data_IF_093194818561
#
_entry.id   IF_093194818561
#
_cell.length_a   1.000
_cell.length_b   1.000
_cell.length_c   1.000
_cell.angle_alpha   90.00
_cell.angle_beta   90.00
_cell.angle_gamma   90.00
#
_symmetry.space_group_name_H-M   'P 1'
#
loop_
_entity.id
_entity.type
_entity.pdbx_description
1 polymer ?
#
# COMPACT_ATOMS: atom_id res chain seq x y z
N UNK A 1 14.71 -14.45 5.06
CA UNK A 1 13.60 -15.21 5.86
C UNK A 1 12.24 -15.27 4.78
N UNK A 2 11.41 -16.18 4.11
CA UNK A 2 10.33 -16.16 2.97
C UNK A 2 9.17 -15.98 3.84
N UNK A 3 8.42 -14.83 3.35
CA UNK A 3 7.39 -14.49 3.93
C UNK A 3 5.77 -15.15 2.96
N UNK A 4 4.86 -15.54 3.45
CA UNK A 4 3.91 -15.87 2.94
C UNK A 4 2.37 -14.89 3.10
N UNK A 5 1.93 -14.72 2.46
CA UNK A 5 0.48 -14.57 2.63
C UNK A 5 -0.61 -15.50 2.41
N UNK A 6 -1.56 -15.28 3.38
CA UNK A 6 -2.75 -16.38 3.48
C UNK A 6 -3.35 -15.31 4.23
N UNK A 7 -4.42 -14.94 3.14
CA UNK A 7 -5.29 -13.35 3.69
C UNK A 7 -6.73 -13.91 4.80
N UNK A 8 -6.75 -15.58 4.71
CA UNK A 8 -8.00 -16.40 5.79
C UNK A 8 -7.27 -16.73 6.78
N UNK A 9 -5.80 -16.40 7.31
CA UNK A 9 -5.53 -17.16 8.61
C UNK A 9 -5.55 -16.45 9.87
N UNK A 10 -6.07 -17.26 10.75
CA UNK A 10 -6.71 -16.69 11.89
C UNK A 10 -6.33 -17.69 12.85
N UNK A 11 -5.82 -17.07 13.92
CA UNK A 11 -5.53 -17.67 14.89
C UNK A 11 -6.14 -18.93 15.69
N UNK A 12 -6.06 -19.75 15.73
CA UNK A 12 -6.87 -21.52 16.42
C UNK A 12 -6.89 -20.55 17.84
N UNK A 13 -8.39 -21.40 18.61
CA UNK A 13 -8.14 -21.60 19.94
C UNK A 13 -7.40 -22.45 20.88
N UNK A 14 -6.65 -23.21 20.34
CA UNK A 14 -5.54 -23.32 20.83
C UNK A 14 -4.43 -23.50 19.69
N UNK A 15 -3.66 -22.43 20.28
CA UNK A 15 -2.37 -21.96 19.42
C UNK A 15 -1.21 -23.39 19.89
N UNK A 16 -1.29 -24.22 20.47
CA UNK A 16 0.42 -25.01 21.11
C UNK A 16 0.52 -25.85 19.91
N UNK A 17 -0.70 -26.24 19.18
CA UNK A 17 -0.69 -27.11 17.84
C UNK A 17 -1.11 -26.49 16.74
N UNK A 18 -0.88 -25.39 16.58
CA UNK A 18 -1.42 -24.95 15.19
C UNK A 18 -0.56 -24.82 13.33
N UNK A 19 -0.96 -25.75 13.34
CA UNK A 19 -0.46 -26.51 12.03
C UNK A 19 -1.21 -25.47 10.63
N UNK A 20 -0.49 -25.38 9.67
CA UNK A 20 -0.80 -25.00 8.26
C UNK A 20 -1.04 -25.15 7.40
N UNK A 21 -1.66 -25.87 6.48
CA UNK A 21 -1.35 -26.08 5.11
C UNK A 21 -1.43 -24.99 4.26
N UNK A 22 -0.16 -25.13 3.28
CA UNK A 22 -0.21 -24.19 2.17
C UNK A 22 -1.24 -24.05 1.29
N UNK A 23 -2.01 -23.16 0.74
CA UNK A 23 -2.81 -22.87 0.01
C UNK A 23 -1.79 -23.80 -1.73
N UNK A 24 -2.48 -24.36 -2.84
CA UNK A 24 -1.78 -24.72 -3.64
C UNK A 24 -0.93 -23.87 -4.46
N UNK A 25 -1.17 -22.78 -4.32
CA UNK A 25 -0.28 -21.75 -5.34
C UNK A 25 1.29 -21.44 -4.71
N UNK A 26 0.72 -21.26 -3.15
CA UNK A 26 1.67 -20.93 -2.22
C UNK A 26 2.90 -22.21 -1.78
N UNK A 27 2.28 -23.46 -1.89
CA UNK A 27 2.69 -24.59 -1.74
C UNK A 27 3.87 -24.76 -2.99
N UNK A 28 3.41 -24.71 -4.01
CA UNK A 28 4.14 -24.61 -5.72
C UNK A 28 5.09 -23.90 -5.43
N UNK A 29 5.26 -22.61 -5.35
CA UNK A 29 5.76 -21.63 -4.86
C UNK A 29 6.78 -22.11 -3.89
N UNK A 30 6.76 -22.62 -2.67
CA UNK A 30 7.68 -22.99 -1.74
C UNK A 30 8.29 -24.23 -2.09
N UNK A 31 8.18 -24.81 -3.04
CA UNK A 31 8.66 -26.31 -3.44
C UNK A 31 9.64 -25.99 -4.49
N UNK A 32 8.98 -25.07 -5.84
CA UNK A 32 9.37 -25.41 -7.30
C UNK A 32 10.44 -23.86 -7.06
N UNK A 33 9.90 -22.39 -6.36
CA UNK A 33 10.66 -21.77 -6.61
C UNK A 33 12.01 -21.10 -5.38
N UNK A 34 11.47 -21.68 -4.11
CA UNK A 34 12.34 -21.36 -2.85
C UNK A 34 12.64 -22.65 -2.65
N UNK A 35 12.36 -24.04 -3.36
CA UNK A 35 13.12 -25.36 -2.67
C UNK A 35 13.17 -25.55 -1.27
N UNK A 36 12.45 -25.02 -0.95
CA UNK A 36 11.88 -25.34 0.92
C UNK A 36 12.24 -26.60 1.28
N UNK A 37 12.45 -27.38 2.34
CA UNK A 37 12.97 -28.70 2.86
C UNK A 37 12.47 -28.44 3.99
N UNK A 38 12.16 -29.46 4.34
CA UNK A 38 11.56 -29.93 6.23
C UNK A 38 12.60 -29.39 6.74
N UNK A 39 11.88 -28.39 7.97
CA UNK A 39 12.77 -27.93 8.83
C UNK A 39 13.46 -26.19 8.94
N UNK A 40 12.97 -25.70 7.30
CA UNK A 40 12.91 -24.67 6.76
C UNK A 40 11.92 -23.91 7.89
N UNK A 41 12.66 -22.18 7.89
CA UNK A 41 12.22 -21.38 8.95
C UNK A 41 11.45 -20.14 7.37
N UNK A 42 9.77 -20.08 7.59
CA UNK A 42 9.20 -19.64 6.95
C UNK A 42 8.43 -18.38 8.25
N UNK A 43 7.91 -17.15 7.17
CA UNK A 43 6.79 -16.59 8.00
C UNK A 43 5.53 -16.45 7.12
N UNK A 44 4.55 -16.01 8.39
CA UNK A 44 3.04 -16.18 7.19
C UNK A 44 2.28 -15.57 7.85
N UNK A 45 1.74 -14.29 7.17
CA UNK A 45 1.07 -13.33 7.28
C UNK A 45 -0.64 -13.12 6.76
N UNK A 46 -1.38 -12.90 7.61
CA UNK A 46 -2.51 -12.48 6.74
C UNK A 46 -3.17 -11.01 6.22
N UNK A 47 -2.55 -10.24 6.46
CA UNK A 47 -2.25 -9.05 6.01
C UNK A 47 -3.18 -8.05 6.67
N UNK A 48 -3.09 -8.11 7.71
CA UNK A 48 -4.28 -7.59 8.75
C UNK A 48 -3.27 -7.21 10.43
N UNK A 49 -1.64 -7.36 10.36
CA UNK A 49 -1.00 -7.00 11.33
C UNK A 49 -0.75 -8.43 12.08
N UNK A 50 -1.05 -9.45 11.69
CA UNK A 50 -0.54 -11.36 12.02
C UNK A 50 0.78 -11.46 11.45
N UNK A 51 1.77 -12.00 12.25
CA UNK A 51 2.92 -12.55 11.42
C UNK A 51 3.19 -13.91 12.15
N UNK A 52 2.80 -14.78 11.89
CA UNK A 52 3.50 -16.16 12.62
C UNK A 52 4.73 -16.74 12.29
N UNK A 53 5.62 -17.09 12.70
CA UNK A 53 6.76 -17.75 12.53
C UNK A 53 6.63 -19.32 12.99
N UNK A 54 7.00 -20.07 11.61
CA UNK A 54 6.32 -21.50 11.96
C UNK A 54 8.10 -22.13 10.86
N UNK A 55 8.11 -23.89 10.92
CA UNK A 55 8.88 -24.40 10.51
C UNK A 55 8.33 -25.53 9.53
N UNK A 56 8.78 -25.87 8.56
CA UNK A 56 7.91 -26.68 7.63
C UNK A 56 8.41 -28.28 8.42
N UNK A 57 7.19 -28.94 8.58
CA UNK A 57 7.17 -30.24 9.04
C UNK A 57 6.68 -31.22 8.22
N UNK A 58 6.22 -31.10 7.06
CA UNK A 58 5.92 -31.89 5.90
C UNK A 58 6.04 -31.39 4.33
N UNK A 59 6.66 -31.84 3.87
CA UNK A 59 6.76 -31.27 2.61
C UNK A 59 7.26 -32.15 0.98
N UNK A 60 5.89 -32.17 -0.07
CA UNK A 60 5.95 -33.44 -1.00
C UNK A 60 5.59 -32.56 -1.76
N UNK A 61 5.66 -33.13 -3.35
CA UNK A 61 5.85 -32.73 -4.69
C UNK A 61 4.02 -31.79 -4.97
N UNK A 62 3.38 -31.92 -3.73
CA UNK A 62 1.62 -31.52 -3.87
C UNK A 62 1.47 -30.27 -2.66
N UNK A 63 1.69 -30.67 -1.61
CA UNK A 63 1.71 -30.74 -0.58
C UNK A 63 2.62 -29.65 0.73
N UNK A 64 2.61 -28.67 1.10
CA UNK A 64 3.56 -27.77 2.44
C UNK A 64 2.81 -27.54 3.17
N UNK A 65 3.40 -28.25 4.56
CA UNK A 65 2.72 -27.76 5.67
C UNK A 65 4.26 -27.22 6.82
N UNK A 66 3.35 -26.16 7.54
CA UNK A 66 4.13 -25.56 8.61
C UNK A 66 3.54 -25.76 9.61
N UNK A 67 4.62 -26.10 10.95
CA UNK A 67 4.08 -26.01 12.48
C UNK A 67 4.54 -24.51 12.80
N UNK A 68 3.56 -23.68 13.82
CA UNK A 68 4.18 -22.47 14.18
C UNK A 68 4.07 -22.69 15.49
N UNK A 69 5.34 -21.72 15.44
CA UNK A 69 6.22 -21.59 16.80
C UNK A 69 6.15 -20.77 17.77
N UNK A 70 5.83 -19.65 17.51
CA UNK A 70 5.27 -18.28 17.46
C UNK A 70 4.58 -17.60 16.65
N UNK A 71 3.51 -16.57 17.32
CA UNK A 71 2.89 -15.05 16.87
C UNK A 71 3.20 -14.24 16.84
N UNK A 72 2.86 -12.55 16.45
CA UNK A 72 2.63 -11.17 16.89
C UNK A 72 1.28 -10.81 16.03
N UNK A 73 0.60 -10.41 16.95
CA UNK A 73 -0.19 -9.55 16.51
C UNK A 73 -0.20 -7.98 16.46
N UNK A 74 -0.80 -7.85 15.59
CA UNK A 74 -0.43 -5.55 15.58
C UNK A 74 1.86 -5.32 15.22
N UNK A 75 2.10 -6.67 14.22
CA UNK A 75 2.92 -6.68 14.21
C UNK A 75 3.52 -5.35 12.74
N UNK A 76 4.06 -4.44 13.07
CA UNK A 76 4.52 -3.13 12.25
C UNK A 76 3.69 -2.31 12.58
N UNK A 77 2.39 -2.27 13.47
CA UNK A 77 1.47 -1.05 13.22
C UNK A 77 1.91 -0.18 13.72
N UNK A 78 1.56 0.61 12.85
CA UNK A 78 2.23 2.42 12.45
C UNK A 78 0.59 3.07 13.78
N UNK A 79 1.53 4.74 14.32
CA UNK A 79 0.83 5.78 14.54
C UNK A 79 -0.25 6.28 14.08
N UNK A 80 -0.30 6.24 12.72
CA UNK A 80 -0.99 7.00 11.57
C UNK A 80 -1.64 6.15 10.63
N UNK A 81 -2.04 6.98 9.88
CA UNK A 81 -3.45 6.26 8.50
C UNK A 81 -2.89 6.64 6.99
N UNK A 82 -2.18 6.41 6.35
CA UNK A 82 -2.03 7.14 4.95
C UNK A 82 -2.56 6.28 3.94
N UNK A 83 -3.23 7.39 3.16
CA UNK A 83 -4.01 7.20 2.09
C UNK A 83 -3.51 8.24 0.68
N UNK A 84 -2.84 7.88 0.01
CA UNK A 84 -2.57 8.21 -1.12
C UNK A 84 -3.69 7.95 -2.74
N UNK A 85 -4.35 8.78 -3.36
CA UNK A 85 -5.44 8.98 -3.92
C UNK A 85 -4.11 9.37 -4.89
N UNK A 86 -4.43 8.68 -6.65
CA UNK A 86 -3.07 8.81 -7.89
C UNK A 86 -3.25 8.78 -8.59
N UNK A 87 -3.57 9.73 -9.67
CA UNK A 87 -3.78 9.50 -11.08
C UNK A 87 -2.73 8.12 -11.63
N UNK A 88 -3.57 7.21 -12.03
CA UNK A 88 -2.42 6.43 -13.20
C UNK A 88 -1.91 7.10 -14.16
N UNK A 89 -0.89 6.69 -14.50
CA UNK A 89 0.30 7.40 -14.91
C UNK A 89 -0.08 6.52 -16.79
N UNK A 90 0.63 7.65 -17.63
CA UNK A 90 0.09 6.56 -18.79
C UNK A 90 0.81 5.65 -19.47
N UNK A 91 2.34 5.43 -18.81
CA UNK A 91 3.22 4.55 -18.57
C UNK A 91 2.71 3.57 -17.05
N UNK A 92 2.02 2.41 -17.31
CA UNK A 92 1.68 1.76 -16.39
C UNK A 92 3.09 1.03 -15.51
N UNK A 93 4.14 1.27 -16.22
CA UNK A 93 5.57 0.90 -15.59
C UNK A 93 5.77 1.65 -14.15
N UNK A 94 5.47 2.85 -13.83
CA UNK A 94 5.80 4.08 -13.39
C UNK A 94 4.65 3.88 -11.97
N UNK A 95 3.43 3.72 -12.46
CA UNK A 95 2.24 3.80 -11.60
C UNK A 95 2.40 2.13 -10.36
N UNK A 96 3.07 0.83 -11.22
CA UNK A 96 3.39 -0.22 -10.62
C UNK A 96 4.78 0.03 -9.98
N UNK A 97 5.40 0.67 -9.78
CA UNK A 97 6.96 1.44 -9.18
C UNK A 97 6.76 2.12 -8.12
N UNK A 98 5.23 3.07 -8.36
CA UNK A 98 5.08 3.91 -7.03
C UNK A 98 4.22 2.46 -6.31
N UNK A 99 3.56 1.67 -6.69
CA UNK A 99 2.92 0.93 -5.66
C UNK A 99 3.74 -0.33 -4.67
N UNK A 100 4.93 -0.47 -5.49
CA UNK A 100 6.13 -0.86 -5.00
C UNK A 100 6.52 -0.81 -4.29
N UNK A 101 6.93 1.09 -4.64
CA UNK A 101 7.79 1.61 -3.06
C UNK A 101 6.88 2.07 -1.91
N UNK A 102 5.83 2.47 -2.77
CA UNK A 102 4.80 2.68 -1.93
C UNK A 102 4.58 1.78 -0.32
N UNK A 103 4.47 0.69 -1.43
CA UNK A 103 3.59 -0.61 -0.09
C UNK A 103 5.48 -0.82 0.59
N UNK A 104 6.65 -1.00 0.05
CA UNK A 104 7.86 -1.06 0.88
C UNK A 104 8.32 -0.17 2.30
N UNK A 105 7.73 1.47 1.48
CA UNK A 105 7.74 2.45 3.04
C UNK A 105 6.62 2.41 3.70
N UNK A 106 5.83 1.92 3.35
CA UNK A 106 4.46 1.96 4.26
C UNK A 106 3.27 2.47 3.64
N UNK A 107 2.49 2.05 3.48
CA UNK A 107 1.18 2.95 3.37
C UNK A 107 -0.27 2.16 3.56
N UNK A 108 -1.35 2.60 4.00
CA UNK A 108 -2.38 1.77 4.27
C UNK A 108 -3.01 1.78 3.08
N UNK A 109 -3.30 2.71 2.29
CA UNK A 109 -4.34 2.69 0.96
C UNK A 109 -4.25 3.24 0.10
N UNK A 110 -4.38 3.20 -1.26
CA UNK A 110 -4.12 3.47 -2.60
C UNK A 110 -5.52 3.76 -3.40
N UNK A 111 -5.81 4.83 -3.65
CA UNK A 111 -6.57 5.05 -4.74
C UNK A 111 -6.12 6.02 -5.82
N UNK A 112 -6.49 4.46 -7.17
CA UNK A 112 -6.22 5.07 -8.22
C UNK A 112 -7.81 6.09 -8.47
N UNK A 113 -7.11 7.46 -8.98
CA UNK A 113 -7.80 8.66 -9.31
C UNK A 113 -8.41 8.76 -11.25
N UNK A 114 -9.17 9.36 -11.49
CA UNK A 114 -9.05 9.92 -12.85
C UNK A 114 -10.13 10.75 -12.97
N UNK A 115 -8.67 12.40 -13.18
CA UNK A 115 -9.01 13.61 -13.47
C UNK A 115 -9.54 13.67 -14.95
N UNK A 116 -9.51 15.33 -15.01
CA UNK A 116 -9.87 15.92 -16.64
C UNK A 116 -8.72 15.48 -17.62
N UNK A 117 -7.25 15.75 -16.88
CA UNK A 117 -6.06 15.44 -18.23
C UNK A 117 -5.20 13.91 -17.90
N UNK A 118 -6.02 13.05 -17.02
CA UNK A 118 -5.92 12.33 -16.91
C UNK A 118 -5.86 11.06 -18.24
N UNK A 119 -4.66 10.80 -18.94
CA UNK A 119 -4.74 9.80 -20.36
C UNK A 119 -4.40 8.74 -19.92
N UNK A 120 -4.28 7.53 -18.98
CA UNK A 120 -4.60 6.49 -18.49
C UNK A 120 -5.97 6.66 -17.57
N UNK A 121 -7.00 5.42 -18.03
CA UNK A 121 -8.54 5.70 -17.27
C UNK A 121 -8.91 4.43 -16.98
N UNK A 122 -7.91 3.27 -17.15
CA UNK A 122 -8.21 1.86 -16.49
C UNK A 122 -7.24 1.57 -16.47
N UNK A 123 -7.12 1.03 -14.67
CA UNK A 123 -5.84 -0.28 -14.52
C UNK A 123 -6.13 -1.82 -14.44
N UNK A 124 -5.31 -2.89 -14.87
CA UNK A 124 -5.38 -3.91 -14.42
C UNK A 124 -5.25 -4.53 -12.63
N UNK A 125 -6.87 -4.53 -12.05
CA UNK A 125 -6.97 -4.51 -10.84
C UNK A 125 -5.49 -5.47 -9.87
N UNK A 126 -6.35 -6.66 -10.82
CA UNK A 126 -5.70 -7.71 -9.72
C UNK A 126 -4.45 -8.02 -10.45
N UNK A 127 -4.07 -6.96 -11.52
CA UNK A 127 -1.95 -7.05 -11.49
C UNK A 127 -1.40 -6.33 -10.27
N UNK A 128 -2.24 -4.85 -10.49
CA UNK A 128 -1.62 -4.11 -9.71
C UNK A 128 -2.19 -4.71 -8.14
N UNK A 129 -2.91 -5.29 -8.00
CA UNK A 129 -2.90 -6.10 -6.43
C UNK A 129 -1.88 -7.03 -5.74
N UNK A 130 -1.36 -7.34 -7.36
CA UNK A 130 -0.71 -8.62 -6.80
C UNK A 130 1.27 -7.77 -6.79
N UNK A 131 1.52 -6.68 -7.36
CA UNK A 131 2.24 -5.87 -6.90
C UNK A 131 2.24 -4.99 -5.84
N UNK A 132 1.80 -5.30 -5.24
CA UNK A 132 1.51 -4.81 -4.00
C UNK A 132 1.69 -5.77 -3.31
N UNK A 133 0.67 -7.07 -2.93
CA UNK A 133 1.41 -8.35 -2.68
C UNK A 133 3.11 -8.99 -2.42
N UNK A 134 3.84 -8.47 -3.67
CA UNK A 134 4.74 -9.24 -3.89
C UNK A 134 5.70 -8.14 -3.12
N UNK A 135 5.22 -6.70 -3.15
CA UNK A 135 6.02 -6.18 -2.25
C UNK A 135 6.21 -5.96 -0.49
N UNK A 136 4.73 -6.23 -0.33
CA UNK A 136 4.39 -6.35 1.22
C UNK A 136 5.32 -7.73 1.46
N UNK A 137 5.29 -8.82 0.72
CA UNK A 137 5.92 -10.14 1.23
C UNK A 137 7.73 -9.65 1.17
N UNK A 138 8.09 -9.27 0.16
CA UNK A 138 9.43 -9.12 -0.09
C UNK A 138 10.00 -7.63 1.36
N UNK A 139 9.73 -7.13 1.42
CA UNK A 139 9.42 -5.89 2.64
C UNK A 139 9.50 -6.44 4.14
N UNK A 140 8.25 -7.94 3.93
CA UNK A 140 8.24 -8.36 5.32
C UNK A 140 7.45 -7.82 6.20
N UNK A 141 6.36 -7.02 5.65
CA UNK A 141 5.19 -6.49 6.62
C UNK A 141 4.38 -7.36 6.30
N UNK A 142 3.48 -7.19 7.68
CA UNK A 142 1.90 -7.61 8.48
C UNK A 142 0.67 -7.24 7.98
N UNK A 143 0.70 -6.05 6.98
CA UNK A 143 -0.16 -5.44 6.81
C UNK A 143 -0.44 -5.09 4.88
N UNK A 144 -1.51 -5.58 4.43
CA UNK A 144 -1.29 -5.63 3.02
C UNK A 144 -2.38 -4.10 2.76
N UNK A 145 -1.28 -3.61 1.70
CA UNK A 145 -1.95 -1.87 1.47
C UNK A 145 -3.65 -2.43 0.54
N UNK A 146 -4.14 -1.61 1.04
CA UNK A 146 -5.75 -1.66 0.67
C UNK A 146 -5.54 -0.57 -0.86
N UNK A 147 -5.66 -1.87 -1.96
CA UNK A 147 -5.98 -0.85 -2.92
C UNK A 147 -7.30 -0.86 -3.48
N UNK A 148 -8.33 0.56 -4.05
CA UNK A 148 -9.09 0.76 -4.61
C UNK A 148 -9.63 0.74 -6.00
N UNK A 149 -10.80 0.40 -6.62
CA UNK A 149 -10.95 0.24 -7.59
C UNK A 149 -10.95 1.54 -8.38
N UNK A 150 -10.57 1.89 -9.43
CA UNK A 150 -10.36 3.41 -10.15
C UNK A 150 -11.51 4.22 -9.77
N UNK A 151 -11.65 5.34 -9.71
CA UNK A 151 -12.91 6.18 -9.43
C UNK A 151 -12.58 7.96 -10.03
N UNK A 152 -13.97 8.34 -10.21
CA UNK A 152 -13.43 9.57 -10.88
C UNK A 152 -13.20 10.71 -9.52
N UNK A 153 -12.52 11.44 -9.75
CA UNK A 153 -11.63 12.25 -9.20
C UNK A 153 -12.80 13.20 -8.38
N UNK A 154 -13.53 13.77 -8.96
CA UNK A 154 -14.93 14.51 -8.33
C UNK A 154 -16.07 13.55 -7.19
N UNK A 155 -16.06 11.95 -7.51
CA UNK A 155 -16.39 11.34 -6.73
C UNK A 155 -15.41 11.10 -5.39
N UNK A 156 -14.51 10.91 -5.86
CA UNK A 156 -13.29 10.97 -4.73
C UNK A 156 -12.89 11.73 -3.57
N UNK A 157 -13.13 13.30 -3.91
CA UNK A 157 -13.22 14.04 -3.11
C UNK A 157 -13.93 14.67 -2.52
N UNK A 158 -15.30 14.14 -2.67
CA UNK A 158 -16.53 14.44 -2.15
C UNK A 158 -17.21 13.06 -0.87
N UNK A 159 -16.25 11.71 -0.97
CA UNK A 159 -16.66 10.85 -0.37
C UNK A 159 -15.01 10.09 1.10
N UNK A 160 -14.19 12.07 1.05
CA UNK A 160 -13.34 11.70 2.00
C UNK A 160 -13.72 11.92 3.68
N UNK A 161 -12.95 11.01 4.35
CA UNK A 161 -13.13 10.89 6.08
C UNK A 161 -12.04 11.12 6.60
N UNK A 162 -11.36 11.07 6.33
CA UNK A 162 -9.61 11.10 6.52
C UNK A 162 -9.63 12.85 7.84
N UNK A 163 -8.82 12.82 8.48
CA UNK A 163 -9.07 13.84 9.47
C UNK A 163 -7.47 15.23 8.89
N UNK A 164 -7.15 14.74 7.68
CA UNK A 164 -6.14 15.74 7.19
C UNK A 164 -6.03 15.59 5.78
N UNK A 165 -6.88 16.59 4.69
CA UNK A 165 -6.79 16.22 3.09
C UNK A 165 -6.21 17.23 2.77
N UNK A 166 -4.85 17.28 1.97
CA UNK A 166 -4.12 17.39 1.29
C UNK A 166 -4.33 17.52 -0.32
N UNK A 167 -4.27 18.52 -0.91
CA UNK A 167 -3.67 18.28 -2.47
C UNK A 167 -2.60 18.91 -2.74
N UNK A 168 -2.16 18.18 -3.65
CA UNK A 168 -0.40 18.79 -4.25
C UNK A 168 -0.64 19.02 -5.52
N UNK A 169 -1.08 20.15 -5.96
CA UNK A 169 -0.58 20.55 -7.84
C UNK A 169 0.25 21.93 -7.68
N UNK A 170 0.38 22.28 -9.00
CA UNK A 170 1.24 23.25 -9.41
C UNK A 170 0.88 25.27 -9.88
N UNK A 171 -0.74 25.25 -9.35
CA UNK A 171 -1.55 26.17 -10.00
C UNK A 171 -1.15 27.46 -8.81
N UNK A 172 -0.89 27.42 -7.57
CA UNK A 172 -0.09 28.26 -7.28
C UNK A 172 1.21 28.04 -6.10
N UNK A 173 2.10 29.60 -6.29
CA UNK A 173 3.49 29.41 -6.01
C UNK A 173 3.25 29.86 -4.53
N UNK A 174 2.87 29.78 -3.57
CA UNK A 174 2.16 30.25 -2.05
C UNK A 174 1.82 28.99 -1.11
N UNK A 175 1.73 27.73 -1.80
CA UNK A 175 1.50 26.35 -0.37
C UNK A 175 2.23 26.75 0.67
N UNK A 176 1.73 25.36 1.26
CA UNK A 176 2.95 25.36 2.74
C UNK A 176 3.78 24.19 2.21
N UNK A 177 4.65 23.68 2.67
CA UNK A 177 4.92 22.33 2.21
C UNK A 177 4.75 21.24 3.27
N UNK A 178 4.35 20.15 2.61
CA UNK A 178 3.33 19.08 2.88
C UNK A 178 4.07 18.82 4.47
N UNK A 179 5.29 18.67 4.65
CA UNK A 179 5.87 18.52 5.86
C UNK A 179 5.86 19.49 6.75
N UNK A 180 5.38 20.70 6.37
CA UNK A 180 4.72 21.32 7.22
C UNK A 180 3.44 22.09 7.39
N UNK A 181 2.27 20.83 7.07
CA UNK A 181 1.17 21.16 6.86
C UNK A 181 0.99 20.14 7.89
N UNK A 182 1.46 18.82 7.75
CA UNK A 182 0.72 17.73 8.35
C UNK A 182 1.04 17.69 9.85
N UNK A 183 0.28 17.01 10.32
CA UNK A 183 0.24 16.56 12.16
C UNK A 183 0.44 15.07 12.18
N UNK A 184 1.31 15.32 13.26
CA UNK A 184 2.13 13.79 13.77
C UNK A 184 0.95 12.91 14.12
N UNK A 185 0.83 11.35 13.97
CA UNK A 185 -0.19 10.37 14.09
C UNK A 185 -1.55 10.73 13.37
N UNK A 186 -1.81 11.77 12.98
CA UNK A 186 -3.56 11.87 11.91
C UNK A 186 -3.46 10.99 10.91
N UNK A 187 -4.90 10.56 10.96
CA UNK A 187 -5.22 10.01 9.18
C UNK A 187 -5.09 11.26 7.91
N UNK A 188 -4.43 10.95 6.85
CA UNK A 188 -4.04 12.02 5.93
C UNK A 188 -4.49 11.10 5.05
N UNK A 189 -5.17 11.88 3.73
CA UNK A 189 -5.46 11.80 2.49
C UNK A 189 -4.34 12.56 1.42
N UNK A 190 -3.87 11.86 0.82
CA UNK A 190 -2.19 13.09 -0.01
C UNK A 190 -3.53 13.12 -1.70
N UNK A 191 -3.68 14.15 -2.21
CA UNK A 191 -4.00 13.97 -4.04
C UNK A 191 -3.44 14.45 -4.64
N UNK A 192 -2.68 13.40 -5.62
CA UNK A 192 -1.95 13.75 -6.68
C UNK A 192 -2.41 13.63 -7.97
N UNK A 193 -2.15 14.86 -9.10
CA UNK A 193 -2.88 14.69 -10.24
C UNK A 193 -2.35 13.66 -11.16
N UNK A 194 -2.52 13.79 -12.57
CA UNK A 194 -1.66 13.49 -13.27
C UNK A 194 -0.53 14.05 -14.26
N UNK A 195 0.11 13.63 -15.54
CA UNK A 195 1.07 13.85 -15.92
C UNK A 195 0.85 15.64 -16.15
N UNK A 196 -0.24 15.80 -16.25
CA UNK A 196 -1.15 17.43 -17.05
C UNK A 196 -1.87 18.14 -15.80
N UNK A 197 -1.80 17.51 -14.74
CA UNK A 197 -2.14 18.49 -13.65
C UNK A 197 -3.34 17.84 -13.53
N UNK A 198 -4.32 18.75 -12.36
CA UNK A 198 -5.57 18.94 -11.86
C UNK A 198 -5.63 20.11 -13.20
N UNK A 199 -7.51 20.15 -13.44
CA UNK A 199 -8.11 21.34 -13.99
C UNK A 199 -8.62 22.09 -13.05
N UNK A 200 -8.54 23.23 -13.29
CA UNK A 200 -9.13 25.02 -11.95
C UNK A 200 -10.46 23.85 -10.98
N UNK A 201 -11.51 23.55 -12.23
CA UNK A 201 -12.69 23.12 -11.35
C UNK A 201 -12.48 21.74 -10.52
N UNK A 202 -11.23 21.14 -10.67
CA UNK A 202 -10.76 20.17 -9.97
C UNK A 202 -10.29 20.76 -8.48
N UNK A 203 -9.43 21.64 -8.69
CA UNK A 203 -8.90 22.10 -7.24
C UNK A 203 -9.66 23.21 -6.83
N UNK A 204 -10.14 23.61 -7.31
CA UNK A 204 -11.85 24.47 -6.31
C UNK A 204 -12.89 23.61 -6.11
N UNK A 205 -12.94 22.53 -6.01
CA UNK A 205 -14.00 21.24 -5.89
C UNK A 205 -13.18 20.52 -4.27
N UNK A 206 -11.97 20.69 -4.74
CA UNK A 206 -11.24 20.40 -3.32
C UNK A 206 -10.62 20.95 -2.83
N UNK A 207 -10.71 22.00 -2.43
CA UNK A 207 -10.67 23.23 -1.41
C UNK A 207 -11.65 23.63 -1.13
N UNK A 208 -13.13 23.48 -1.67
CA UNK A 208 -14.14 23.66 -1.16
C UNK A 208 -14.83 22.40 -0.04
N UNK A 209 -13.99 21.03 -0.34
CA UNK A 209 -14.28 20.16 0.01
C UNK A 209 -13.20 20.04 0.99
N UNK A 210 -12.50 21.06 1.70
CA UNK A 210 -12.08 20.53 2.81
C UNK A 210 -10.24 19.98 2.43
N UNK A 211 -10.04 19.91 1.46
CA UNK A 211 -8.49 20.14 1.41
C UNK A 211 -7.67 20.80 1.60
N UNK A 212 -6.54 20.79 1.77
CA UNK A 212 -5.47 22.50 2.34
C UNK A 212 -4.28 21.68 0.55
N UNK A 213 -3.96 22.78 -0.12
CA UNK A 213 -3.23 23.03 -0.91
C UNK A 213 -1.66 22.60 -0.64
N UNK A 214 -1.22 22.34 -0.95
CA UNK A 214 0.18 21.74 -0.10
C UNK A 214 1.32 21.74 -1.56
N UNK A 215 2.68 21.74 -1.31
CA UNK A 215 3.86 21.76 -2.26
C UNK A 215 4.69 20.53 -1.31
N UNK A 216 5.56 20.16 -2.50
CA UNK A 216 6.00 19.11 -2.19
C UNK A 216 7.97 19.58 -2.53
N UNK A 217 8.15 20.51 -2.05
CA UNK A 217 8.92 21.29 -2.86
C UNK A 217 9.33 22.29 -3.59
N UNK A 218 10.13 22.34 -4.28
CA UNK A 218 10.60 23.45 -5.02
C UNK A 218 10.64 22.85 -6.34
N UNK A 219 11.25 21.76 -6.94
CA UNK A 219 11.00 20.67 -8.40
C UNK A 219 10.06 20.30 -8.73
N UNK A 220 9.67 20.65 -10.36
CA UNK A 220 8.45 19.95 -10.59
C UNK A 220 9.06 18.21 -10.35
N UNK A 221 8.14 17.88 -9.83
CA UNK A 221 7.97 15.93 -9.87
C UNK A 221 7.47 15.58 -10.72
N UNK A 222 7.54 14.10 -10.78
CA UNK A 222 6.40 13.67 -11.59
C UNK A 222 5.24 12.75 -10.80
N UNK A 223 4.38 12.35 -11.35
CA UNK A 223 3.21 12.11 -10.44
C UNK A 223 3.37 11.06 -9.64
N UNK A 224 4.32 9.73 -10.31
CA UNK A 224 4.43 8.90 -9.54
C UNK A 224 5.81 9.48 -7.99
N UNK A 225 6.74 10.44 -8.44
CA UNK A 225 7.56 10.70 -7.54
C UNK A 225 6.84 11.53 -6.88
N UNK A 226 6.09 12.55 -7.01
CA UNK A 226 5.65 13.27 -5.98
C UNK A 226 4.11 11.88 -5.04
N UNK A 227 3.49 11.25 -5.50
CA UNK A 227 2.60 10.43 -4.83
C UNK A 227 4.09 9.65 -4.01
N UNK A 228 5.39 9.23 -4.67
CA UNK A 228 5.98 8.55 -3.18
C UNK A 228 6.56 9.90 -2.18
N UNK A 229 6.96 10.93 -2.95
CA UNK A 229 7.25 11.79 -2.07
C UNK A 229 6.98 12.22 -0.85
N UNK A 230 5.16 11.95 -0.78
CA UNK A 230 4.32 12.56 0.27
C UNK A 230 4.05 11.07 0.82
N UNK A 231 4.41 9.60 0.37
CA UNK A 231 4.22 8.53 1.24
C UNK A 231 5.61 8.65 2.10
N UNK A 232 7.05 9.36 1.64
CA UNK A 232 7.74 8.99 2.50
C UNK A 232 8.21 10.24 3.28
N UNK A 233 7.10 11.62 3.48
CA UNK A 233 7.50 12.37 3.84
C UNK A 233 6.65 12.24 5.10
N UNK A 234 5.21 11.59 5.08
CA UNK A 234 4.23 11.66 6.28
C UNK A 234 4.92 10.67 6.96
N UNK A 235 5.66 9.21 6.39
CA UNK A 235 6.16 7.93 7.28
C UNK A 235 7.49 8.91 8.09
N UNK A 236 8.41 9.42 7.14
CA UNK A 236 9.38 10.07 8.33
C UNK A 236 9.21 11.25 9.17
N UNK A 237 8.16 11.70 9.13
CA UNK A 237 7.84 12.61 10.21
C UNK A 237 6.80 11.95 11.38
N UNK A 238 6.55 10.41 11.04
CA UNK A 238 6.20 9.67 12.47
C UNK A 238 6.80 8.80 12.87
N UNK A 239 8.39 8.82 12.47
CA UNK A 239 9.22 7.82 13.18
C UNK A 239 9.68 8.60 14.75
#
# INVERSE_FOLDING_TARGET
MNLFYFPELTIPKDSSTWVIDFPVEEAKHAIKVLRLSLDSQVSITNGLGLMAYAHIIAINKKQCVAQVERFEEEYGKRNHYLHIAVAPTKNIKRFEWFLEKATEMGIDEITPVIGFHSERREIKYDRENKVITAAMKQSLKAYHPKLNQPMAIKEFIKSRVEEELYIAHLIDDKQLLLKNAYHLGKSVCVLIGPEGDFSHEEVSLALESGFDAVSLGNTRLRTETAALASCFTINMLNL
#
